data_IF_648821577274
#
_entry.id   IF_648821577274
#
_cell.length_a   1.000
_cell.length_b   1.000
_cell.length_c   1.000
_cell.angle_alpha   90.00
_cell.angle_beta   90.00
_cell.angle_gamma   90.00
#
_symmetry.space_group_name_H-M   'P 1'
#
loop_
_entity.id
_entity.type
_entity.pdbx_description
1 polymer ?
#
# COMPACT_ATOMS: atom_id res chain seq x y z
N UNK A 1 0.97 2.77 -12.46
CA UNK A 1 0.64 3.72 -10.99
C UNK A 1 -0.76 3.46 -11.25
N UNK A 2 -2.13 3.14 -10.05
CA UNK A 2 -3.01 3.86 -10.70
C UNK A 2 -3.66 4.82 -10.82
N UNK A 3 -4.35 5.81 -11.76
CA UNK A 3 -5.18 7.06 -10.99
C UNK A 3 -5.73 6.93 -9.36
N UNK A 4 -5.71 8.00 -9.17
CA UNK A 4 -6.36 8.60 -7.92
C UNK A 4 -8.17 7.66 -8.36
N UNK A 5 -8.81 7.92 -9.41
CA UNK A 5 -9.77 7.67 -9.40
C UNK A 5 -9.96 5.39 -9.60
N UNK A 6 -8.97 5.52 -10.30
CA UNK A 6 -8.67 4.07 -10.22
C UNK A 6 -8.42 3.25 -8.34
N UNK A 7 -7.69 3.62 -7.86
CA UNK A 7 -7.38 3.24 -6.42
C UNK A 7 -8.70 3.71 -5.94
N UNK A 8 -9.39 4.63 -6.02
CA UNK A 8 -10.71 4.90 -5.05
C UNK A 8 -11.64 3.52 -5.49
N UNK A 9 -11.97 3.10 -6.72
CA UNK A 9 -12.72 2.42 -7.39
C UNK A 9 -12.12 1.00 -6.81
N UNK A 10 -11.25 0.15 -7.03
CA UNK A 10 -10.35 -0.93 -6.24
C UNK A 10 -10.57 -0.44 -4.55
N UNK A 11 -10.55 0.06 -4.07
CA UNK A 11 -10.10 0.70 -2.55
C UNK A 11 -12.34 0.03 -2.01
N UNK A 12 -12.81 0.80 -3.17
CA UNK A 12 -14.32 0.75 -2.56
C UNK A 12 -14.68 -0.57 -2.60
N UNK A 13 -14.63 -1.35 -4.52
CA UNK A 13 -14.37 -3.06 -4.19
C UNK A 13 -14.49 -3.91 -3.05
N UNK A 14 -12.62 -3.79 -3.25
CA UNK A 14 -12.14 -4.65 -1.95
C UNK A 14 -13.22 -4.37 -0.91
N UNK A 15 -13.43 -3.20 -0.29
CA UNK A 15 -14.36 -3.19 1.17
C UNK A 15 -15.72 -3.40 0.84
N UNK A 16 -15.90 -3.50 -0.20
CA UNK A 16 -17.47 -4.53 -0.28
C UNK A 16 -17.44 -5.98 0.16
N UNK A 17 -16.47 -6.46 -0.31
CA UNK A 17 -15.55 -8.01 -0.33
C UNK A 17 -15.51 -8.08 1.11
N UNK A 18 -14.66 -7.34 1.73
CA UNK A 18 -14.12 -7.31 3.01
C UNK A 18 -13.82 -5.76 3.80
N UNK A 19 -14.69 -5.66 4.55
CA UNK A 19 -15.00 -4.05 4.91
C UNK A 19 -13.51 -3.65 5.85
N UNK A 20 -12.91 -4.67 6.82
CA UNK A 20 -11.52 -4.13 7.64
C UNK A 20 -10.64 -4.51 6.79
N UNK A 21 -10.26 -4.59 5.79
CA UNK A 21 -9.51 -4.35 4.43
C UNK A 21 -8.66 -3.07 4.74
N UNK A 22 -7.35 -3.15 5.12
CA UNK A 22 -6.37 -2.20 4.86
C UNK A 22 -5.55 -2.06 4.20
N UNK A 23 -5.67 -1.03 3.43
CA UNK A 23 -4.82 -1.00 2.34
C UNK A 23 -3.26 -0.31 2.90
N UNK A 24 -1.93 -0.20 1.87
CA UNK A 24 -0.50 0.19 2.06
C UNK A 24 -0.97 0.51 0.71
N UNK A 25 -0.30 2.08 0.40
CA UNK A 25 0.62 2.76 -1.31
C UNK A 25 2.12 2.74 -1.04
N UNK A 26 3.13 2.10 -1.52
CA UNK A 26 4.27 1.93 -1.06
C UNK A 26 4.75 3.52 -1.89
N UNK A 27 5.50 4.50 -1.36
CA UNK A 27 5.48 5.92 -1.57
C UNK A 27 6.20 6.10 -3.21
N UNK A 28 6.01 6.89 -3.78
CA UNK A 28 6.27 7.41 -4.85
C UNK A 28 7.70 7.61 -4.92
N UNK A 29 8.57 6.90 -5.91
CA UNK A 29 9.88 6.94 -6.00
C UNK A 29 11.19 6.33 -5.33
N UNK A 30 10.31 6.07 -4.47
CA UNK A 30 11.12 4.84 -3.44
C UNK A 30 12.10 3.92 -3.50
N UNK A 31 11.74 2.96 -4.82
CA UNK A 31 12.36 2.18 -5.70
C UNK A 31 13.35 2.78 -6.90
N UNK A 32 12.95 3.94 -7.04
CA UNK A 32 13.54 4.64 -8.27
C UNK A 32 14.91 4.86 -7.34
N UNK A 33 15.16 5.81 -6.23
CA UNK A 33 16.00 6.32 -5.03
C UNK A 33 16.89 5.98 -4.81
N UNK A 34 16.24 4.70 -4.24
CA UNK A 34 16.92 3.90 -3.72
C UNK A 34 16.99 2.61 -3.67
N UNK A 35 16.63 2.12 -4.73
CA UNK A 35 16.28 0.59 -5.46
C UNK A 35 15.70 -0.39 -4.63
N UNK A 36 15.18 -1.75 -5.55
CA UNK A 36 14.32 -2.32 -4.44
C UNK A 36 14.15 -3.04 -3.40
N UNK A 37 15.55 -2.99 -2.97
CA UNK A 37 15.67 -3.34 -1.42
C UNK A 37 15.28 -2.36 -0.68
N UNK A 38 15.23 -1.42 -0.75
CA UNK A 38 14.75 -0.68 0.28
C UNK A 38 12.96 -0.20 -0.20
N UNK A 39 12.33 -0.91 -1.10
CA UNK A 39 11.07 -1.34 -0.80
C UNK A 39 10.52 -2.20 -0.11
N UNK A 40 11.65 -3.08 0.16
CA UNK A 40 11.20 -4.19 1.13
C UNK A 40 11.56 -3.92 2.74
N UNK A 41 12.80 -3.61 2.96
CA UNK A 41 13.02 -2.90 3.79
C UNK A 41 11.76 -1.57 4.71
N UNK A 42 11.15 -0.72 3.42
CA UNK A 42 10.45 -0.17 4.03
C UNK A 42 9.12 -0.64 4.84
N UNK A 43 8.72 -2.15 4.02
CA UNK A 43 7.55 -2.45 4.40
C UNK A 43 7.68 -3.36 5.52
N UNK A 44 8.48 -3.86 5.63
CA UNK A 44 8.91 -4.94 6.81
C UNK A 44 8.58 -3.95 7.93
N UNK A 45 8.98 -2.35 7.80
CA UNK A 45 8.76 -1.43 8.99
C UNK A 45 7.65 -0.82 9.13
N UNK A 46 6.76 -1.21 7.95
CA UNK A 46 5.52 -0.34 8.00
C UNK A 46 4.59 -0.79 8.28
N UNK A 47 4.26 -2.13 7.30
CA UNK A 47 3.15 -2.91 7.58
C UNK A 47 2.71 -3.86 8.47
N UNK A 48 3.92 -4.44 9.65
CA UNK A 48 3.50 -5.55 10.19
C UNK A 48 2.53 -4.28 11.38
N UNK A 49 3.08 -3.49 12.11
CA UNK A 49 2.29 -2.08 12.82
C UNK A 49 1.22 -1.76 12.39
N UNK A 50 0.98 -1.63 11.42
CA UNK A 50 -0.28 -1.20 10.69
C UNK A 50 -1.28 -2.31 10.90
N UNK A 51 -0.79 -3.67 10.87
CA UNK A 51 -1.68 -4.79 10.71
C UNK A 51 -2.38 -5.22 12.41
N UNK A 52 -1.07 -4.81 13.18
CA UNK A 52 -1.59 -4.88 14.54
C UNK A 52 -2.52 -3.72 15.14
N UNK A 53 -2.70 -2.46 14.65
CA UNK A 53 -4.00 -2.03 15.15
C UNK A 53 -5.58 -1.76 14.74
#
# INVERSE_FOLDING_TARGET
MWSAEQASEIEAIARSVKPDIKFYAIPQGLQVERGPDAVVEHLIEKVPPMLDS
#
